data_IF_643713958760
#
_entry.id   IF_643713958760
#
_cell.length_a   1.000
_cell.length_b   1.000
_cell.length_c   1.000
_cell.angle_alpha   90.00
_cell.angle_beta   90.00
_cell.angle_gamma   90.00
#
_symmetry.space_group_name_H-M   'P 1'
#
loop_
_entity.id
_entity.type
_entity.pdbx_description
1 polymer ?
#
# COMPACT_ATOMS: atom_id res chain seq x y z
N UNK A 1 -7.87 -23.91 16.56
CA UNK A 1 -6.81 -22.30 15.92
C UNK A 1 -6.76 -23.21 14.74
N UNK A 2 -7.94 -22.55 13.55
CA UNK A 2 -7.67 -22.60 11.87
C UNK A 2 -6.90 -21.80 11.60
N UNK A 3 -5.52 -22.33 10.91
CA UNK A 3 -4.54 -21.70 10.38
C UNK A 3 -5.20 -21.34 8.74
N UNK A 4 -5.75 -19.95 8.52
CA UNK A 4 -6.22 -19.46 7.58
C UNK A 4 -5.07 -19.96 6.63
N UNK A 5 -5.03 -20.26 5.41
CA UNK A 5 -3.99 -20.29 4.21
C UNK A 5 -3.54 -19.12 4.16
N UNK A 6 -2.01 -18.69 4.05
CA UNK A 6 -1.36 -17.52 3.70
C UNK A 6 -2.32 -16.86 2.23
N UNK A 7 -2.94 -17.28 1.50
CA UNK A 7 -3.77 -17.24 0.34
C UNK A 7 -4.72 -16.44 0.97
N UNK A 8 -5.69 -16.95 1.87
CA UNK A 8 -7.11 -16.68 2.38
C UNK A 8 -6.86 -15.26 3.13
N UNK A 9 -5.71 -15.22 4.03
CA UNK A 9 -5.39 -13.95 4.84
C UNK A 9 -5.53 -12.67 3.54
N UNK A 10 -4.73 -13.01 2.10
CA UNK A 10 -4.28 -12.05 1.24
C UNK A 10 -5.56 -11.58 1.10
N UNK A 11 -6.44 -12.52 0.85
CA UNK A 11 -7.45 -11.86 -0.42
C UNK A 11 -8.32 -11.40 0.96
N UNK A 12 -8.59 -11.47 2.35
CA UNK A 12 -9.34 -10.62 3.14
C UNK A 12 -8.94 -9.38 3.38
N UNK A 13 -7.61 -9.45 3.30
CA UNK A 13 -6.51 -7.80 3.56
C UNK A 13 -7.11 -7.00 2.15
N UNK A 14 -6.96 -7.90 1.48
CA UNK A 14 -7.30 -7.29 0.11
C UNK A 14 -8.65 -6.85 -0.09
N UNK A 15 -9.17 -7.67 0.34
CA UNK A 15 -11.05 -7.26 0.28
C UNK A 15 -11.33 -6.08 1.43
N UNK A 16 -10.70 -6.18 2.40
CA UNK A 16 -11.17 -4.90 3.28
C UNK A 16 -10.25 -3.33 3.26
N UNK A 17 -9.36 -3.34 2.52
CA UNK A 17 -8.67 -2.34 1.66
C UNK A 17 -9.74 -2.17 0.72
N UNK A 18 -10.01 -2.53 -0.62
CA UNK A 18 -11.34 -2.18 -1.33
C UNK A 18 -12.14 -1.89 -0.73
N UNK A 19 -12.60 -2.38 0.49
CA UNK A 19 -14.30 -1.94 1.03
C UNK A 19 -13.68 -0.63 1.44
N UNK A 20 -12.90 -0.07 2.45
CA UNK A 20 -11.94 1.28 3.25
C UNK A 20 -12.28 1.95 2.01
N UNK A 21 -11.84 2.19 1.51
CA UNK A 21 -11.34 2.73 0.09
C UNK A 21 -12.65 3.32 -0.64
N UNK A 22 -13.71 2.46 -0.49
CA UNK A 22 -15.00 2.64 -1.32
C UNK A 22 -15.52 3.37 0.21
N UNK A 23 -15.88 3.09 0.83
CA UNK A 23 -16.46 3.60 1.74
C UNK A 23 -16.07 5.14 2.00
N UNK A 24 -14.86 5.32 1.83
CA UNK A 24 -13.92 7.12 2.25
C UNK A 24 -14.26 7.32 0.82
N UNK A 25 -13.92 6.69 -0.31
CA UNK A 25 -14.82 7.34 -1.93
C UNK A 25 -16.44 8.05 -1.28
N UNK A 26 -17.24 7.05 -0.85
CA UNK A 26 -18.68 7.61 -1.41
C UNK A 26 -18.78 8.45 -0.17
N UNK A 27 -17.93 8.76 1.33
CA UNK A 27 -18.13 9.77 2.38
C UNK A 27 -17.72 11.17 1.93
N UNK A 28 -16.12 10.70 1.28
CA UNK A 28 -15.39 12.04 1.02
C UNK A 28 -14.43 11.84 2.28
N UNK A 29 -14.66 11.24 2.86
CA UNK A 29 -13.33 10.88 3.95
C UNK A 29 -12.16 11.02 3.19
N UNK A 30 -10.85 11.84 4.11
CA UNK A 30 -9.85 11.57 3.71
C UNK A 30 -8.91 10.66 4.53
N UNK A 31 -9.24 10.74 5.97
CA UNK A 31 -8.96 9.95 6.85
C UNK A 31 -9.80 8.63 7.29
N UNK A 32 -9.06 7.54 7.72
CA UNK A 32 -10.09 6.64 8.06
C UNK A 32 -10.90 6.37 9.34
N UNK A 33 -11.85 6.57 8.72
CA UNK A 33 -13.35 6.59 9.36
C UNK A 33 -12.82 5.58 10.49
N UNK A 34 -13.96 5.93 12.45
CA UNK A 34 -13.17 5.19 13.30
C UNK A 34 -14.14 3.52 13.94
N UNK A 35 -15.16 3.73 12.45
CA UNK A 35 -15.64 2.41 12.40
C UNK A 35 -15.01 0.99 11.68
N UNK A 36 -14.43 1.64 11.30
CA UNK A 36 -13.13 0.93 10.53
C UNK A 36 -11.98 0.55 11.11
N UNK A 37 -11.58 1.19 12.77
CA UNK A 37 -10.54 0.55 14.06
C UNK A 37 -10.66 -0.64 13.99
N UNK A 38 -11.49 -1.31 14.39
CA UNK A 38 -11.52 -2.54 15.07
C UNK A 38 -10.77 -3.81 13.91
N UNK A 39 -11.42 -3.58 12.77
CA UNK A 39 -11.74 -4.71 11.47
C UNK A 39 -9.83 -4.49 11.19
N UNK A 40 -9.43 -3.33 11.22
CA UNK A 40 -8.10 -2.71 10.64
C UNK A 40 -7.23 -3.24 11.76
N UNK A 41 -7.26 -3.31 13.03
CA UNK A 41 -7.04 -3.85 14.10
C UNK A 41 -6.45 -5.61 13.92
N UNK A 42 -7.44 -6.05 13.57
CA UNK A 42 -7.32 -7.33 13.16
C UNK A 42 -7.20 -7.84 12.22
N UNK A 43 -6.81 -7.29 11.37
CA UNK A 43 -6.44 -7.68 10.17
C UNK A 43 -4.76 -7.08 9.63
N UNK A 44 -4.89 -6.03 10.36
CA UNK A 44 -3.23 -5.01 9.63
C UNK A 44 -2.73 -4.87 10.85
N UNK A 45 -2.88 -5.29 12.17
CA UNK A 45 -2.43 -5.06 13.53
C UNK A 45 -2.52 -3.40 13.85
N UNK A 46 -3.49 -2.66 13.25
CA UNK A 46 -3.79 -1.40 13.27
C UNK A 46 -3.29 -0.59 12.49
N UNK A 47 -3.21 1.02 12.61
CA UNK A 47 -3.68 1.93 11.32
C UNK A 47 -2.28 1.52 10.96
N UNK A 48 -0.95 1.89 11.20
CA UNK A 48 -0.01 1.58 11.05
C UNK A 48 0.15 0.49 9.75
N UNK A 49 -0.01 -0.63 10.02
CA UNK A 49 -0.07 -1.68 9.14
C UNK A 49 -1.00 -1.68 8.18
N UNK A 50 -2.03 -0.62 8.66
CA UNK A 50 -2.94 -0.28 7.15
C UNK A 50 -2.51 0.54 6.09
N UNK A 51 -1.97 1.76 6.61
CA UNK A 51 -1.21 2.48 5.93
C UNK A 51 0.00 1.64 5.28
N UNK A 52 1.29 0.71 6.17
CA UNK A 52 2.04 0.45 5.41
C UNK A 52 1.81 -0.42 3.83
N UNK A 53 0.33 -0.95 3.93
CA UNK A 53 0.20 -1.45 2.93
C UNK A 53 -0.99 -1.22 1.72
N UNK A 54 -1.60 0.10 2.11
CA UNK A 54 -1.68 0.99 1.38
C UNK A 54 -0.44 2.19 0.61
N UNK A 55 0.28 2.04 1.34
CA UNK A 55 1.73 3.04 0.57
C UNK A 55 2.46 1.31 -0.39
N UNK A 56 2.35 0.13 0.50
CA UNK A 56 3.18 -1.22 -0.45
C UNK A 56 2.61 -0.99 -1.94
N UNK A 57 1.02 -0.79 -1.89
CA UNK A 57 0.13 -0.99 -3.12
C UNK A 57 0.18 0.35 -4.02
N UNK A 58 0.58 1.56 -3.19
CA UNK A 58 0.86 2.84 -4.20
C UNK A 58 2.38 2.19 -4.93
N UNK A 59 3.29 2.26 -4.56
CA UNK A 59 4.25 1.90 -4.70
C UNK A 59 4.56 0.76 -5.60
N UNK A 60 3.95 -0.60 -5.49
CA UNK A 60 4.14 -1.59 -6.54
C UNK A 60 3.08 -0.75 -7.98
N UNK A 61 2.40 -0.23 -7.80
CA UNK A 61 1.80 0.35 -8.82
C UNK A 61 2.36 1.13 -9.63
N UNK A 62 2.99 2.41 -9.25
CA UNK A 62 4.09 3.12 -9.55
C UNK A 62 5.39 2.47 -10.29
N UNK A 63 6.07 1.59 -9.53
CA UNK A 63 6.94 1.20 -10.27
C UNK A 63 6.68 0.12 -11.17
N UNK A 64 5.36 -0.20 -11.44
CA UNK A 64 4.84 -1.46 -12.48
C UNK A 64 4.87 -0.36 -13.89
N UNK A 65 4.18 0.82 -13.29
CA UNK A 65 4.15 1.94 -14.31
C UNK A 65 5.27 2.66 -14.82
N UNK A 66 6.01 2.46 -14.50
CA UNK A 66 7.28 3.06 -14.92
C UNK A 66 8.07 2.10 -15.39
N UNK A 67 8.20 0.80 -14.83
CA UNK A 67 8.71 0.64 -15.95
C UNK A 67 8.54 -0.52 -17.34
N UNK A 68 6.57 -0.04 -17.11
CA UNK A 68 5.73 -0.21 -18.61
C UNK A 68 6.27 1.00 -19.27
N UNK A 69 6.57 2.02 -18.97
CA UNK A 69 7.33 3.44 -19.45
C UNK A 69 8.24 3.55 -20.32
N UNK A 70 9.39 3.05 -19.22
CA UNK A 70 10.65 2.32 -19.80
C UNK A 70 10.58 1.53 -21.06
N UNK A 71 9.75 0.50 -21.03
CA UNK A 71 9.41 -0.29 -22.09
C UNK A 71 8.98 0.36 -23.39
N UNK A 72 8.14 1.23 -23.37
CA UNK A 72 7.51 1.92 -24.35
C UNK A 72 8.28 2.98 -25.09
N UNK A 73 9.77 3.28 -24.40
CA UNK A 73 10.41 4.20 -24.52
C UNK A 73 10.36 5.95 -24.12
N UNK A 74 9.30 5.91 -23.54
CA UNK A 74 9.14 6.86 -22.53
C UNK A 74 9.80 6.62 -20.79
N UNK A 75 10.36 8.52 -20.86
CA UNK A 75 11.47 7.94 -19.58
C UNK A 75 11.10 9.38 -18.43
N UNK A 76 9.77 9.39 -18.56
CA UNK A 76 8.94 10.38 -17.74
C UNK A 76 8.41 9.98 -16.35
N UNK A 77 9.31 9.96 -14.95
CA UNK A 77 8.57 9.34 -13.50
C UNK A 77 7.25 10.44 -13.49
N UNK A 78 6.95 11.30 -13.98
CA UNK A 78 6.26 12.44 -13.62
C UNK A 78 4.77 11.67 -13.80
N UNK A 79 4.99 11.27 -15.53
CA UNK A 79 4.23 11.14 -15.57
C UNK A 79 3.52 9.47 -15.46
N UNK A 80 3.74 8.55 -14.75
CA UNK A 80 4.06 7.48 -14.05
C UNK A 80 3.38 7.67 -12.91
N UNK A 81 3.52 8.95 -12.30
CA UNK A 81 3.12 9.22 -10.98
C UNK A 81 1.94 10.02 -11.17
N UNK A 82 1.15 10.76 -12.27
CA UNK A 82 -0.19 11.30 -12.60
C UNK A 82 -1.16 10.06 -12.69
N UNK A 83 -0.28 9.34 -13.77
CA UNK A 83 -1.34 8.24 -14.39
C UNK A 83 -1.70 7.19 -13.06
N UNK A 84 -1.02 7.25 -12.32
CA UNK A 84 -1.58 6.29 -11.08
C UNK A 84 -2.17 6.90 -9.69
N UNK A 85 -2.21 8.29 -10.02
CA UNK A 85 -2.72 9.23 -9.09
C UNK A 85 -4.00 8.78 -9.68
N UNK A 86 -4.31 8.87 -11.06
CA UNK A 86 -5.41 8.72 -12.27
C UNK A 86 -6.21 7.95 -11.62
N UNK A 87 -5.70 6.86 -11.53
CA UNK A 87 -6.20 5.31 -11.23
C UNK A 87 -6.48 5.31 -10.14
N UNK A 88 -5.84 5.74 -8.91
CA UNK A 88 -5.90 5.55 -7.94
C UNK A 88 -5.97 6.81 -6.78
N UNK A 89 -7.02 7.70 -7.03
CA UNK A 89 -7.16 9.25 -6.82
C UNK A 89 -7.59 9.08 -5.19
N UNK A 90 -8.52 8.11 -4.82
CA UNK A 90 -8.65 7.93 -3.35
C UNK A 90 -7.56 7.39 -2.45
N UNK A 91 -7.05 6.41 -3.03
CA UNK A 91 -5.71 6.05 -2.11
C UNK A 91 -4.93 6.91 -1.93
N UNK A 92 -4.24 7.78 -2.95
CA UNK A 92 -3.32 9.07 -3.11
C UNK A 92 -3.99 9.55 -1.97
N UNK A 93 -5.32 10.66 -1.77
CA UNK A 93 -5.80 11.23 -1.15
C UNK A 93 -5.79 10.90 0.45
N UNK A 94 -5.41 9.54 0.93
CA UNK A 94 -5.24 8.95 2.08
C UNK A 94 -3.94 8.99 2.43
N UNK A 95 -3.03 8.78 1.47
CA UNK A 95 -1.70 8.94 1.92
C UNK A 95 -1.71 10.28 2.09
N UNK A 96 -1.88 11.31 1.63
CA UNK A 96 -1.65 12.70 1.72
C UNK A 96 -1.97 13.52 3.06
N UNK A 97 -3.28 12.36 3.11
CA UNK A 97 -3.60 13.09 4.73
C UNK A 97 -2.52 12.86 6.07
N UNK A 98 -2.29 11.89 5.49
CA UNK A 98 -1.08 10.76 6.35
C UNK A 98 0.28 11.22 6.04
N UNK A 99 0.57 11.94 5.28
CA UNK A 99 2.06 12.30 4.81
C UNK A 99 2.76 12.91 6.04
N UNK A 100 2.38 13.41 7.04
CA UNK A 100 2.73 14.19 8.26
C UNK A 100 3.08 13.19 9.64
N UNK A 101 2.13 12.15 9.73
CA UNK A 101 1.88 11.33 10.51
C UNK A 101 3.27 9.94 10.82
N UNK A 102 3.56 10.04 11.92
CA UNK A 102 4.86 9.25 12.40
C UNK A 102 4.38 7.86 12.49
N UNK A 103 2.86 7.11 11.79
CA UNK A 103 2.13 6.67 11.67
C UNK A 103 2.72 5.81 10.29
N UNK A 104 2.73 6.71 8.97
CA UNK A 104 3.22 6.58 7.79
C UNK A 104 4.68 6.35 8.04
N UNK A 105 5.84 7.46 8.66
CA UNK A 105 6.86 7.12 8.61
C UNK A 105 7.08 5.74 8.92
N UNK A 106 6.51 5.57 10.07
CA UNK A 106 6.47 4.07 10.94
C UNK A 106 6.66 3.10 9.44
N UNK A 107 5.93 3.08 9.10
CA UNK A 107 5.16 1.94 8.06
C UNK A 107 6.26 1.76 7.22
N UNK A 108 6.57 3.43 6.36
CA UNK A 108 7.78 3.35 5.22
C UNK A 108 8.94 2.69 5.61
N UNK A 109 9.14 2.84 6.73
CA UNK A 109 10.60 2.52 7.79
C UNK A 109 10.48 0.88 7.87
N UNK A 110 9.26 0.54 8.03
CA UNK A 110 9.37 -0.95 8.24
C UNK A 110 9.11 -1.29 7.16
N UNK A 111 8.64 -0.89 5.35
CA UNK A 111 8.54 -1.55 4.15
C UNK A 111 9.97 -1.22 3.77
N UNK A 112 10.90 -0.03 3.75
CA UNK A 112 12.14 -0.43 3.62
C UNK A 112 13.14 -1.31 4.26
N UNK A 113 12.85 -1.83 5.74
CA UNK A 113 13.58 -3.26 6.30
C UNK A 113 13.37 -4.41 5.60
N UNK A 114 11.92 -4.33 4.98
CA UNK A 114 11.10 -6.12 4.44
C UNK A 114 12.23 -6.17 3.05
N UNK A 115 11.79 -4.74 2.36
CA UNK A 115 12.64 -4.90 1.06
C UNK A 115 14.05 -4.92 1.29
N UNK A 116 14.97 -4.44 2.05
CA UNK A 116 16.17 -4.97 2.07
C UNK A 116 16.25 -5.92 2.85
N UNK A 117 15.95 -6.64 3.55
CA UNK A 117 15.96 -8.31 3.61
C UNK A 117 15.63 -9.26 2.67
N UNK A 118 14.56 -8.39 1.61
CA UNK A 118 14.31 -9.99 0.90
C UNK A 118 15.53 -9.18 -0.27
N UNK A 119 16.19 -8.33 -0.97
CA UNK A 119 17.31 -8.04 -1.46
C UNK A 119 18.59 -8.71 -1.24
N UNK A 120 18.64 -8.66 0.35
CA UNK A 120 19.85 -9.77 0.81
C UNK A 120 19.81 -11.12 1.02
N UNK A 121 18.60 -11.53 0.89
CA UNK A 121 18.26 -13.00 0.57
C UNK A 121 18.69 -13.51 -0.51
N UNK A 122 18.66 -12.87 -1.58
CA UNK A 122 18.48 -13.34 -3.49
C UNK A 122 20.37 -13.62 -3.01
N UNK A 123 20.96 -12.07 -2.49
CA UNK A 123 22.78 -11.97 -2.74
C UNK A 123 23.04 -13.22 -2.11
N UNK A 124 22.57 -13.95 -1.08
CA UNK A 124 23.30 -15.27 -0.58
C UNK A 124 22.62 -16.48 -1.00
N UNK A 125 22.10 -16.85 -2.09
CA UNK A 125 22.01 -17.55 -2.57
C UNK A 125 22.25 -17.76 -4.08
N UNK A 126 23.22 -16.95 -4.65
CA UNK A 126 24.13 -16.67 -6.18
C UNK A 126 25.36 -16.75 -5.72
N UNK A 127 25.84 -17.54 -4.19
CA UNK A 127 27.27 -17.74 -4.05
C UNK A 127 27.68 -19.11 -3.86
#
# INVERSE_FOLDING_TARGET
MNILSRSTIIRRRRALVHTVLRDMAETGDTTVPPWWEADIEQEFGGLSGFLAELSRQWWTAYAAHVDALIELGCDEPSQAWTDVAEQMPQLRAVLDSYLDESALAEAERRHCDVLRWTTRRESRNAA
#
